data_IF_399910382381
#
_entry.id   IF_399910382381
#
_cell.length_a   1.000
_cell.length_b   1.000
_cell.length_c   1.000
_cell.angle_alpha   90.00
_cell.angle_beta   90.00
_cell.angle_gamma   90.00
#
_symmetry.space_group_name_H-M   'P 1'
#
loop_
_entity.id
_entity.type
_entity.pdbx_description
1 polymer ?
#
# COMPACT_ATOMS: atom_id res chain seq x y z
N UNK A 1 2.04 15.10 9.84
CA UNK A 1 3.00 14.73 8.78
C UNK A 1 4.17 14.02 8.99
N UNK A 2 3.90 12.26 8.62
CA UNK A 2 4.74 11.45 8.45
C UNK A 2 4.71 11.03 6.79
N UNK A 3 5.73 11.46 6.37
CA UNK A 3 5.97 10.30 4.69
C UNK A 3 6.87 9.86 5.45
N UNK A 4 6.12 8.00 4.89
CA UNK A 4 7.37 6.78 5.22
C UNK A 4 7.52 6.81 3.81
N UNK A 5 8.63 6.09 3.55
CA UNK A 5 9.18 5.22 2.75
C UNK A 5 9.64 3.46 2.74
N UNK A 6 9.12 3.01 2.16
CA UNK A 6 9.52 1.37 1.94
C UNK A 6 10.31 0.67 0.75
N UNK A 7 11.00 0.20 1.09
CA UNK A 7 11.70 -0.29 -0.28
C UNK A 7 11.23 -1.55 -0.56
N UNK A 8 10.33 -2.17 -2.00
CA UNK A 8 9.61 -2.99 -1.99
C UNK A 8 9.95 -3.78 -3.39
N UNK A 9 9.31 -4.67 -4.23
CA UNK A 9 9.58 -5.03 -5.19
C UNK A 9 7.94 -5.57 -6.04
N UNK A 10 8.10 -5.05 -7.20
CA UNK A 10 7.15 -5.40 -7.82
C UNK A 10 7.21 -6.56 -8.97
N UNK A 11 6.23 -7.04 -9.08
CA UNK A 11 6.09 -8.49 -10.31
C UNK A 11 6.43 -8.00 -11.93
N UNK A 12 6.74 -7.98 -12.68
CA UNK A 12 6.63 -7.75 -14.07
C UNK A 12 6.94 -9.03 -14.62
N UNK A 13 6.14 -9.63 -14.70
CA UNK A 13 6.03 -11.44 -15.82
C UNK A 13 7.05 -12.08 -14.54
N UNK A 14 8.38 -11.92 -15.29
CA UNK A 14 9.27 -13.42 -14.77
C UNK A 14 10.30 -12.18 -13.51
N UNK A 15 10.19 -11.15 -13.49
CA UNK A 15 11.50 -9.79 -13.20
C UNK A 15 10.88 -9.31 -11.74
N UNK A 16 11.43 -9.17 -10.66
CA UNK A 16 11.09 -8.47 -9.66
C UNK A 16 11.81 -7.09 -9.40
N UNK A 17 11.19 -6.26 -10.08
CA UNK A 17 11.58 -4.95 -10.41
C UNK A 17 11.60 -4.06 -8.87
N UNK A 18 12.29 -3.93 -8.18
CA UNK A 18 13.16 -2.84 -7.28
C UNK A 18 11.71 -1.00 -7.35
N UNK A 19 11.07 -1.00 -6.31
CA UNK A 19 9.85 -0.43 -6.56
C UNK A 19 10.07 0.66 -4.58
N UNK A 20 9.93 2.06 -5.05
CA UNK A 20 9.79 2.31 -3.22
C UNK A 20 8.38 2.89 -3.04
N UNK A 21 7.76 2.41 -1.91
CA UNK A 21 6.31 2.50 -1.78
C UNK A 21 6.49 3.92 -0.74
N UNK A 22 5.63 4.63 -0.95
CA UNK A 22 5.69 5.84 -0.32
C UNK A 22 4.43 6.07 0.47
N UNK A 23 3.93 5.95 1.77
CA UNK A 23 2.73 6.56 2.57
C UNK A 23 2.97 7.32 3.16
N UNK A 24 1.93 8.76 3.27
CA UNK A 24 1.49 9.59 3.95
C UNK A 24 1.02 9.64 4.76
N UNK A 25 0.67 9.72 5.84
CA UNK A 25 -0.24 10.13 6.92
C UNK A 25 -0.88 11.42 7.39
N UNK A 26 -2.05 11.61 6.90
CA UNK A 26 -2.44 13.10 7.36
C UNK A 26 -3.91 13.04 8.48
N UNK A 27 -3.73 14.20 9.28
CA UNK A 27 -5.10 13.94 10.23
C UNK A 27 -6.53 14.26 9.31
N UNK A 28 -7.47 13.46 10.03
CA UNK A 28 -8.25 13.73 9.51
C UNK A 28 -9.64 12.38 9.58
N UNK A 29 -10.86 12.40 8.31
CA UNK A 29 -11.69 11.08 8.53
C UNK A 29 -11.03 9.91 8.41
N UNK A 30 -11.40 8.55 9.19
CA UNK A 30 -10.36 7.83 8.20
C UNK A 30 -10.39 7.42 6.81
N UNK A 31 -9.51 7.49 5.65
CA UNK A 31 -9.47 7.06 4.53
C UNK A 31 -8.00 6.52 3.91
N UNK A 32 -8.06 5.72 3.42
CA UNK A 32 -7.23 5.25 2.66
C UNK A 32 -7.41 4.64 1.25
N UNK A 33 -6.35 6.06 0.64
CA UNK A 33 -6.61 5.85 -0.83
C UNK A 33 -5.36 5.69 -1.40
N UNK A 34 -5.33 4.66 -2.28
CA UNK A 34 -4.16 3.64 -3.35
C UNK A 34 -4.22 3.97 -4.38
N UNK A 35 -2.94 4.55 -5.19
CA UNK A 35 -2.74 6.04 -6.39
C UNK A 35 -1.39 4.94 -6.43
N UNK A 36 -1.32 5.26 -8.14
CA UNK A 36 -0.38 4.61 -8.75
C UNK A 36 -0.43 3.12 -9.67
N UNK A 37 -1.76 3.29 -10.74
CA UNK A 37 -1.83 2.01 -11.49
C UNK A 37 -1.50 0.60 -10.49
N UNK A 38 -1.89 0.72 -9.46
CA UNK A 38 -2.36 -0.70 -8.85
C UNK A 38 -2.66 -1.98 -9.29
N UNK A 39 -1.98 -3.36 -9.47
CA UNK A 39 -2.64 -4.16 -9.94
C UNK A 39 -4.16 -4.59 -9.00
N UNK A 40 -5.16 -5.47 -9.50
CA UNK A 40 -6.26 -5.43 -8.47
C UNK A 40 -5.59 -6.27 -6.87
N UNK A 41 -4.93 -7.00 -6.97
CA UNK A 41 -4.43 -8.25 -5.69
C UNK A 41 -3.86 -7.00 -5.01
N UNK A 42 -3.17 -5.89 -5.09
CA UNK A 42 -2.64 -4.63 -3.95
C UNK A 42 -3.63 -4.02 -3.38
N UNK A 43 -5.10 -4.08 -4.17
CA UNK A 43 -6.21 -3.51 -3.91
C UNK A 43 -7.03 -4.41 -2.90
N UNK A 44 -6.52 -5.73 -3.00
CA UNK A 44 -7.41 -6.55 -2.56
C UNK A 44 -6.35 -6.78 -0.86
N UNK A 45 -5.39 -6.54 -1.17
CA UNK A 45 -4.34 -6.99 -0.05
C UNK A 45 -4.83 -5.56 0.81
N UNK A 46 -5.39 -4.37 0.55
CA UNK A 46 -5.55 -3.42 1.13
C UNK A 46 -6.44 -3.76 2.52
N UNK A 47 -7.85 -4.18 2.07
CA UNK A 47 -8.33 -4.71 2.57
C UNK A 47 -8.45 -5.83 3.91
N UNK A 48 -7.66 -6.93 3.33
CA UNK A 48 -7.06 -7.89 4.41
C UNK A 48 -6.34 -6.89 5.27
N UNK A 49 -5.20 -6.25 5.24
CA UNK A 49 -4.75 -5.24 6.04
C UNK A 49 -5.46 -4.48 7.03
N UNK A 50 -6.53 -3.69 6.40
CA UNK A 50 -7.79 -3.08 7.07
C UNK A 50 -8.41 -3.93 8.29
N UNK A 51 -8.83 -4.91 7.58
CA UNK A 51 -9.60 -6.22 8.35
C UNK A 51 -8.68 -6.70 9.75
N UNK A 52 -7.33 -6.78 9.90
CA UNK A 52 -6.63 -7.69 10.64
C UNK A 52 -6.13 -6.23 11.46
N UNK A 53 -6.38 -5.12 10.90
CA UNK A 53 -5.86 -3.92 11.78
C UNK A 53 -6.84 -3.51 12.89
N UNK A 54 -8.53 -3.94 12.42
CA UNK A 54 -9.65 -3.34 13.27
C UNK A 54 -9.93 -4.61 14.19
N UNK A 55 -9.46 -5.78 13.80
CA UNK A 55 -9.84 -6.79 14.83
C UNK A 55 -8.74 -7.56 15.85
N UNK A 56 -7.81 -6.94 15.52
CA UNK A 56 -6.67 -7.05 16.44
C UNK A 56 -6.82 -6.17 17.92
#
# INVERSE_FOLDING_TARGET
MSLSLVQSRALVGLDAAAVTVEVHLANGLPQFTLVGLADTEVKEARERVRAALLTC
#
